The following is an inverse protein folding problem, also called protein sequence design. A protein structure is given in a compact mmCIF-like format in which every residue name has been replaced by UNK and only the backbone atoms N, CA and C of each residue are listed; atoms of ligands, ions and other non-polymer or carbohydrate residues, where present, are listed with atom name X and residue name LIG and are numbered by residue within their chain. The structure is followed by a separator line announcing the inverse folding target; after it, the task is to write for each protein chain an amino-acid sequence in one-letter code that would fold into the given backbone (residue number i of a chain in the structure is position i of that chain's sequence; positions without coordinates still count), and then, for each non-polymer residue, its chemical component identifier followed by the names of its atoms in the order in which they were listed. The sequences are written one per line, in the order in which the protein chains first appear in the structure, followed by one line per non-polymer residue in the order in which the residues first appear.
data_IF_713406449903
#
_entry.id   IF_713406449903
#
_cell.length_a   1.000
_cell.length_b   1.000
_cell.length_c   1.000
_cell.angle_alpha   90.00
_cell.angle_beta   90.00
_cell.angle_gamma   90.00
#
_symmetry.space_group_name_H-M   'P 1'
#
loop_
_entity.id
_entity.type
_entity.pdbx_description
1 polymer ?
#
# COMPACT_ATOMS: atom_id res chain seq x y z
N UNK A 1 13.51 8.04 -23.42
CA UNK A 1 12.50 7.53 -22.55
C UNK A 1 11.55 7.18 -23.28
N UNK A 2 11.10 6.18 -23.68
CA UNK A 2 9.54 5.97 -24.54
C UNK A 2 8.97 5.03 -23.89
N UNK A 3 8.07 5.45 -22.77
CA UNK A 3 6.52 4.75 -22.29
C UNK A 3 5.74 4.82 -23.37
N UNK A 4 5.36 2.83 -23.52
CA UNK A 4 4.86 2.51 -24.05
C UNK A 4 3.75 2.13 -23.29
N UNK A 5 2.56 3.13 -24.06
CA UNK A 5 1.15 2.94 -22.95
C UNK A 5 0.65 1.65 -23.56
N UNK A 6 0.82 0.33 -22.60
CA UNK A 6 0.01 -0.64 -23.01
C UNK A 6 -0.96 -1.56 -22.00
N UNK A 7 -0.77 -2.40 -21.46
CA UNK A 7 -1.75 -3.21 -21.11
C UNK A 7 -1.10 -3.08 -19.24
N UNK A 8 -0.21 -2.73 -19.08
CA UNK A 8 0.59 -2.63 -17.75
C UNK A 8 -0.02 -1.09 -17.22
N UNK A 9 -0.01 -0.46 -17.81
CA UNK A 9 -0.97 1.30 -17.41
C UNK A 9 -2.32 1.15 -17.18
N UNK A 10 -2.91 0.36 -18.01
CA UNK A 10 -3.90 0.11 -17.45
C UNK A 10 -4.45 -0.48 -16.64
N UNK A 11 -3.75 -1.30 -16.08
CA UNK A 11 -3.86 -2.36 -15.18
C UNK A 11 -3.54 -1.14 -14.00
N UNK A 12 -3.01 -0.36 -13.60
CA UNK A 12 -2.14 0.66 -12.82
C UNK A 12 -3.10 1.39 -12.43
N UNK A 13 -4.11 2.20 -13.46
CA UNK A 13 -4.64 3.00 -13.40
C UNK A 13 -6.19 2.31 -12.95
N UNK A 14 -6.63 1.01 -13.10
CA UNK A 14 -7.71 0.43 -13.25
C UNK A 14 -7.19 0.01 -11.85
N UNK A 15 -6.32 -0.61 -11.39
CA UNK A 15 -5.89 -1.09 -9.24
C UNK A 15 -6.79 0.43 -8.52
N UNK A 16 -5.71 1.65 -9.30
CA UNK A 16 -5.91 2.88 -8.70
C UNK A 16 -7.22 3.07 -8.28
N UNK A 17 -7.88 3.43 -9.18
CA UNK A 17 -9.30 3.56 -9.19
C UNK A 17 -9.93 2.56 -8.19
N UNK A 18 -9.95 1.01 -8.47
CA UNK A 18 -10.78 0.14 -7.34
C UNK A 18 -10.61 0.30 -6.33
N UNK A 19 -9.45 0.46 -6.04
CA UNK A 19 -9.24 1.37 -4.33
C UNK A 19 -9.63 2.15 -4.25
N UNK A 20 -9.59 3.33 -4.80
CA UNK A 20 -10.48 4.51 -4.81
C UNK A 20 -11.92 4.55 -4.52
N UNK A 21 -12.35 4.00 -5.64
CA UNK A 21 -14.11 3.58 -5.01
C UNK A 21 -14.22 2.46 -3.99
N UNK A 22 -13.43 1.58 -3.75
CA UNK A 22 -13.58 1.09 -2.30
C UNK A 22 -13.52 1.91 -1.01
N UNK A 23 -12.82 2.96 -0.91
CA UNK A 23 -12.25 3.81 -0.22
C UNK A 23 -13.56 4.70 -0.31
N UNK A 24 -14.23 5.20 -1.13
CA UNK A 24 -15.07 6.87 -1.31
C UNK A 24 -15.94 6.29 -0.30
N UNK A 25 -17.05 5.12 -0.13
CA UNK A 25 -17.94 4.90 1.02
C UNK A 25 -17.47 4.79 2.29
N UNK A 26 -16.36 4.91 3.04
CA UNK A 26 -15.81 4.55 3.89
C UNK A 26 -15.00 6.03 4.39
N UNK A 27 -15.22 6.96 3.24
CA UNK A 27 -14.32 8.51 3.33
C UNK A 27 -14.55 9.39 4.63
N UNK A 28 -15.81 9.06 5.17
CA UNK A 28 -16.38 9.66 6.18
C UNK A 28 -15.75 9.26 7.72
N UNK A 29 -15.05 8.15 7.74
CA UNK A 29 -15.15 7.08 8.92
C UNK A 29 -13.72 7.56 10.08
N UNK A 30 -12.91 7.68 9.07
CA UNK A 30 -11.53 8.86 10.21
C UNK A 30 -11.73 10.21 10.16
N UNK A 31 -11.37 10.69 10.63
CA UNK A 31 -11.23 12.56 10.60
C UNK A 31 -10.09 12.99 9.12
N UNK A 32 -10.23 13.74 7.99
CA UNK A 32 -9.64 14.55 7.47
C UNK A 32 -8.19 14.75 7.84
N UNK A 33 -8.01 14.73 8.55
CA UNK A 33 -6.72 15.18 9.14
C UNK A 33 -5.96 13.67 9.57
N UNK A 34 -6.32 12.93 9.81
CA UNK A 34 -5.87 11.22 10.20
C UNK A 34 -5.35 10.56 9.16
N UNK A 35 -6.71 10.62 7.75
CA UNK A 35 -6.44 10.27 6.79
C UNK A 35 -5.42 11.07 5.89
N UNK A 36 -5.26 12.52 6.16
CA UNK A 36 -4.13 12.91 5.87
C UNK A 36 -2.49 12.48 5.79
N UNK A 37 -2.82 12.17 7.50
CA UNK A 37 -1.39 11.65 7.63
C UNK A 37 -1.11 9.97 7.53
N UNK A 38 -2.17 9.17 7.34
CA UNK A 38 -2.03 8.05 6.50
C UNK A 38 -1.97 8.06 5.47
N UNK A 39 -2.29 8.76 4.44
CA UNK A 39 -2.01 9.04 3.07
C UNK A 39 -0.66 9.37 2.62
N UNK A 40 0.00 10.30 3.65
CA UNK A 40 1.34 10.65 3.64
C UNK A 40 2.28 9.55 3.68
N UNK A 41 2.36 9.10 4.96
CA UNK A 41 2.80 8.03 5.67
C UNK A 41 2.97 6.42 4.30
N UNK A 42 1.91 6.39 3.66
CA UNK A 42 1.64 5.32 3.01
C UNK A 42 2.55 6.04 1.44
N UNK A 43 2.45 6.85 0.86
CA UNK A 43 3.54 7.23 0.10
C UNK A 43 4.85 7.26 0.66
N UNK A 44 5.35 7.90 1.80
CA UNK A 44 6.69 8.03 1.99
C UNK A 44 7.46 6.69 1.76
N UNK A 45 6.22 5.90 2.62
CA UNK A 45 6.85 4.27 3.17
C UNK A 45 6.92 3.80 1.92
N UNK A 46 6.01 2.95 0.62
CA UNK A 46 6.36 2.60 -0.39
C UNK A 46 7.22 3.38 -1.15
N UNK A 47 7.11 4.77 -1.73
CA UNK A 47 8.13 5.35 -2.57
C UNK A 47 9.50 4.95 -2.33
N UNK A 48 10.24 5.18 -0.63
CA UNK A 48 11.19 4.77 -0.25
C UNK A 48 11.75 3.64 -0.37
N UNK A 49 10.60 2.57 -0.17
CA UNK A 49 11.03 0.85 -0.54
C UNK A 49 11.23 0.81 -1.96
N UNK A 50 10.68 1.54 -2.63
CA UNK A 50 10.48 1.56 -4.28
C UNK A 50 11.82 1.58 -4.48
N UNK A 51 12.19 3.12 -4.67
CA UNK A 51 13.41 3.43 -4.76
C UNK A 51 14.32 3.18 -3.82
N UNK A 52 14.56 2.35 -3.22
CA UNK A 52 15.63 1.64 -2.73
C UNK A 52 16.22 0.37 -3.02
N UNK A 53 14.51 0.08 -3.32
CA UNK A 53 14.27 -1.42 -4.42
C UNK A 53 15.08 -1.30 -5.42
N UNK A 54 14.11 -0.52 -6.35
CA UNK A 54 14.98 -0.12 -7.88
C UNK A 54 16.17 0.35 -8.04
N UNK A 55 16.43 1.15 -7.19
CA UNK A 55 17.99 1.81 -7.74
C UNK A 55 18.94 0.83 -7.51
N UNK A 56 20.45 1.54 -8.05
CA UNK A 56 21.37 1.03 -8.59
C UNK A 56 22.21 1.12 -7.00
N UNK A 57 22.76 -0.23 -6.46
CA UNK A 57 23.17 -1.35 -7.10
C UNK A 57 22.06 -2.60 -6.79
N UNK A 58 20.59 -2.73 -6.06
CA UNK A 58 20.34 -3.38 -6.15
C UNK A 58 19.33 -4.21 -7.07
N UNK A 59 18.37 -2.85 -8.11
CA UNK A 59 17.93 -3.49 -8.75
C UNK A 59 17.20 -4.76 -8.81
N UNK A 60 16.57 -5.45 -7.41
CA UNK A 60 15.61 -6.32 -7.15
C UNK A 60 14.46 -6.64 -7.96
N UNK A 61 13.37 -5.54 -8.06
CA UNK A 61 12.81 -5.57 -8.94
C UNK A 61 12.58 -4.78 -9.85
N UNK A 62 11.51 -4.75 -10.90
CA UNK A 62 10.72 -3.55 -11.86
C UNK A 62 9.74 -3.13 -11.36
N UNK A 63 8.98 -1.85 -11.75
CA UNK A 63 7.68 -1.47 -11.46
C UNK A 63 6.72 -0.66 -12.37
N UNK A 64 6.10 -1.48 -13.60
CA UNK A 64 6.10 -1.13 -14.69
C UNK A 64 7.12 -1.65 -15.43
N UNK A 65 7.01 -0.99 -16.84
CA UNK A 65 8.19 -1.77 -18.39
C UNK A 65 9.67 -0.75 -18.09
N UNK A 66 9.64 0.22 -17.14
CA UNK A 66 11.20 0.81 -17.10
C UNK A 66 11.64 1.27 -15.69
N UNK A 67 13.13 1.02 -15.71
CA UNK A 67 13.84 1.18 -14.31
C UNK A 67 13.57 2.86 -13.78
N UNK A 68 12.80 3.52 -14.35
CA UNK A 68 12.79 4.86 -14.32
C UNK A 68 11.16 5.41 -13.88
N UNK A 69 11.24 5.81 -12.78
CA UNK A 69 9.57 5.81 -12.42
C UNK A 69 8.76 6.50 -13.54
N UNK A 70 7.78 5.67 -13.64
CA UNK A 70 6.42 5.92 -14.61
C UNK A 70 4.98 6.98 -13.96
N UNK A 71 4.26 7.75 -14.83
CA UNK A 71 3.78 8.55 -14.12
C UNK A 71 2.39 7.44 -13.49
N UNK A 72 2.28 6.51 -14.49
CA UNK A 72 1.14 5.21 -13.96
C UNK A 72 1.77 4.75 -12.75
N UNK A 73 2.98 4.43 -12.30
CA UNK A 73 3.18 4.05 -11.58
C UNK A 73 3.03 4.87 -10.27
N UNK A 74 3.39 5.99 -10.74
CA UNK A 74 2.98 7.65 -9.33
C UNK A 74 1.50 7.39 -8.96
N UNK A 75 0.86 7.28 -10.03
CA UNK A 75 -0.73 7.33 -9.89
C UNK A 75 -1.46 6.04 -9.04
N UNK A 76 -0.68 4.59 -8.90
CA UNK A 76 -0.35 3.65 -8.24
C UNK A 76 0.10 4.04 -7.04
N UNK A 77 0.98 4.44 -6.91
CA UNK A 77 1.42 4.85 -5.55
C UNK A 77 0.97 5.74 -4.80
N UNK A 78 -0.01 6.96 -5.36
CA UNK A 78 -0.57 8.24 -4.59
C UNK A 78 -2.00 7.59 -3.96
N UNK A 79 -2.79 6.79 -5.11
CA UNK A 79 -4.38 5.98 -4.76
C UNK A 79 -3.77 5.21 -4.48
N UNK A 80 -3.60 3.98 -4.54
CA UNK A 80 -3.92 2.97 -4.81
C UNK A 80 -3.39 1.93 -3.61
N UNK A 81 -2.02 2.58 -3.47
CA UNK A 81 -1.58 2.00 -1.33
C UNK A 81 -2.27 2.63 -0.38
N UNK A 82 -2.28 4.29 0.05
CA UNK A 82 -3.28 4.93 0.28
C UNK A 82 -4.92 4.33 1.04
N UNK A 83 -5.40 4.58 -0.45
CA UNK A 83 -6.85 3.90 -0.22
C UNK A 83 -6.65 2.53 0.32
N UNK A 84 -5.94 1.93 -0.54
CA UNK A 84 -6.14 0.03 0.63
C UNK A 84 -5.75 0.00 2.11
N UNK A 85 -4.43 0.98 2.40
CA UNK A 85 -3.99 1.14 3.80
C UNK A 85 -5.44 1.91 4.44
N UNK A 86 -6.08 2.89 4.23
CA UNK A 86 -7.50 2.95 4.67
C UNK A 86 -8.36 2.10 4.96
N UNK A 87 -8.66 1.54 3.66
CA UNK A 87 -9.37 0.45 3.99
C UNK A 87 -9.55 -0.63 5.05
N UNK A 88 -7.94 -1.08 5.05
CA UNK A 88 -7.11 -2.04 5.75
C UNK A 88 -7.36 -1.80 7.56
N UNK A 89 -7.43 -0.24 7.45
CA UNK A 89 -6.93 0.27 9.13
C UNK A 89 -9.00 0.56 9.23
N UNK A 90 -9.83 0.80 8.58
CA UNK A 90 -11.03 0.85 8.53
C UNK A 90 -11.73 -0.58 9.06
N UNK A 91 -11.09 -1.51 8.53
CA UNK A 91 -12.04 -2.81 8.48
C UNK A 91 -11.36 -3.25 10.23
N UNK A 92 -10.07 -3.03 10.46
CA UNK A 92 -9.55 -2.91 11.91
C UNK A 92 -9.99 -2.08 12.78
N UNK A 93 -10.16 -1.13 12.36
CA UNK A 93 -10.78 -0.44 14.06
C UNK A 93 -12.38 -0.90 13.74
N UNK A 94 -13.16 -0.52 12.51
CA UNK A 94 -14.78 -0.91 12.87
C UNK A 94 -14.92 -2.37 13.84
N UNK A 95 -14.34 -3.44 13.47
CA UNK A 95 -14.68 -4.25 14.04
C UNK A 95 -13.84 -4.84 15.47
N UNK A 96 -12.70 -3.73 15.83
CA UNK A 96 -12.34 -4.02 16.75
C UNK A 96 -11.59 -5.11 17.38
N UNK A 97 -10.57 -5.42 16.30
CA UNK A 97 -9.73 -6.94 15.68
C UNK A 97 -8.34 -6.63 16.69
N UNK A 98 -8.19 -7.06 17.89
CA UNK A 98 -7.39 -6.40 18.82
C UNK A 98 -6.94 -7.59 19.51
N UNK A 99 -5.76 -7.94 20.13
CA UNK A 99 -5.01 -9.39 20.70
C UNK A 99 -5.08 -10.36 19.34
N UNK A 100 -5.06 -11.27 19.45
CA UNK A 100 -5.25 -12.60 18.51
C UNK A 100 -5.89 -12.69 17.21
N UNK A 101 -7.28 -11.46 17.32
CA UNK A 101 -7.97 -11.43 16.24
C UNK A 101 -7.11 -10.67 15.15
N UNK A 102 -6.17 -9.48 15.81
CA UNK A 102 -5.06 -8.74 14.84
C UNK A 102 -4.09 -9.63 14.11
N UNK A 103 -3.73 -11.00 14.67
CA UNK A 103 -2.73 -11.63 14.10
C UNK A 103 -3.65 -12.61 12.91
N UNK A 104 -4.75 -12.76 12.92
CA UNK A 104 -5.46 -13.64 12.09
C UNK A 104 -6.02 -12.50 10.53
N UNK A 105 -6.02 -11.58 11.67
CA UNK A 105 -6.33 -10.31 10.35
C UNK A 105 -5.42 -10.07 9.72
N UNK A 106 -4.22 -9.84 10.14
CA UNK A 106 -2.75 -9.59 9.19
C UNK A 106 -2.30 -10.72 8.81
N UNK A 107 -2.22 -12.14 9.04
CA UNK A 107 -2.28 -12.90 8.27
C UNK A 107 -3.56 -13.35 6.74
N UNK A 108 -4.71 -12.87 7.33
CA UNK A 108 -5.70 -12.68 5.98
C UNK A 108 -5.24 -11.71 5.24
N UNK A 109 -4.80 -10.75 5.31
CA UNK A 109 -4.26 -9.76 4.81
C UNK A 109 -3.07 -10.06 3.71
N UNK A 110 -2.00 -10.55 4.55
CA UNK A 110 -0.99 -11.20 3.82
C UNK A 110 -1.53 -12.09 2.82
N UNK A 111 -2.24 -13.16 2.84
CA UNK A 111 -2.18 -13.82 2.20
C UNK A 111 -2.97 -13.28 0.71
N UNK A 112 -3.71 -11.98 1.20
CA UNK A 112 -4.94 -11.28 0.06
C UNK A 112 -3.56 -10.28 -0.91
N UNK A 113 -2.38 -9.64 0.01
CA UNK A 113 -1.78 -8.82 -0.60
C UNK A 113 -0.39 -9.98 -1.48
N UNK A 114 -0.13 -11.17 -1.34
CA UNK A 114 0.66 -12.16 -1.62
C UNK A 114 0.08 -12.42 -3.33
N UNK A 115 -1.42 -12.65 -2.82
CA UNK A 115 -2.34 -12.79 -4.24
C UNK A 115 -2.44 -11.51 -5.54
N UNK A 116 -2.62 -10.64 -4.31
CA UNK A 116 -2.36 -8.91 -5.55
C UNK A 116 -1.21 -9.58 -5.63
N UNK A 117 -0.10 -9.32 -5.46
CA UNK A 117 1.56 -9.13 -5.87
C UNK A 117 1.63 -10.11 -7.13
N UNK A 118 0.93 -11.37 -7.09
CA UNK A 118 0.56 -12.57 -8.09
C UNK A 118 0.33 -12.29 -9.51
N UNK A 119 -1.10 -11.53 -9.17
CA UNK A 119 -1.73 -10.97 -10.20
C UNK A 119 -0.61 -9.16 -10.59
N UNK A 120 -0.16 -8.96 -9.79
CA UNK A 120 0.60 -8.07 -10.56
C UNK A 120 1.80 -8.26 -11.66
N UNK A 121 2.40 -9.63 -10.87
CA UNK A 121 3.59 -10.04 -11.67
C UNK A 121 2.82 -10.69 -13.11
N UNK A 122 1.84 -11.25 -13.15
CA UNK A 122 1.01 -11.78 -13.80
C UNK A 122 1.02 -10.72 -15.57
N UNK A 123 0.25 -9.54 -14.87
CA UNK A 123 -0.03 -8.24 -15.87
C UNK A 123 1.32 -7.34 -16.18
N UNK A 124 2.83 -8.23 -15.93
CA UNK A 124 3.84 -7.18 -16.04
C UNK A 124 3.79 -5.92 -15.22
N UNK A 125 3.10 -5.40 -14.49
CA UNK A 125 2.90 -4.08 -13.44
C UNK A 125 4.02 -4.55 -12.75
N UNK A 126 4.73 -5.71 -12.16
CA UNK A 126 6.02 -6.05 -11.34
C UNK A 126 6.91 -7.22 -12.16
N UNK A 127 7.87 -6.61 -12.22
CA UNK A 127 8.93 -7.70 -13.19
C UNK A 127 9.84 -7.76 -11.95
N UNK A 128 10.18 -9.15 -11.48
CA UNK A 128 11.42 -9.28 -10.38
C UNK A 128 12.65 -9.87 -11.09
N UNK A 129 13.68 -9.35 -10.98
CA UNK A 129 15.23 -9.41 -11.10
C UNK A 129 16.06 -9.88 -10.40
N UNK A 130 15.73 -9.82 -8.79
CA UNK A 130 16.21 -10.31 -7.94
C UNK A 130 15.86 -10.44 -6.69
N UNK A 131 14.61 -10.33 -6.76
CA UNK A 131 13.22 -10.08 -5.85
C UNK A 131 12.46 -11.70 -6.43
N UNK A 132 12.35 -11.99 -4.90
CA UNK A 132 11.52 -13.67 -5.30
C UNK A 132 10.34 -13.54 -4.46
N UNK A 133 9.14 -13.93 -4.58
CA UNK A 133 7.90 -14.05 -4.40
C UNK A 133 7.84 -14.21 -2.52
N UNK A 134 8.52 -15.57 -2.27
CA UNK A 134 9.03 -15.65 -1.07
C UNK A 134 9.37 -14.34 0.37
N UNK A 135 10.03 -13.69 -0.02
CA UNK A 135 10.70 -12.20 0.50
C UNK A 135 8.98 -11.32 0.62
N UNK A 136 8.45 -11.16 0.37
CA UNK A 136 7.26 -11.38 0.74
C UNK A 136 6.18 -11.37 1.69
N UNK A 137 6.85 -12.59 1.47
CA UNK A 137 6.06 -13.26 3.16
C UNK A 137 6.47 -12.56 4.25
N UNK A 138 7.26 -12.10 4.66
CA UNK A 138 7.69 -11.15 6.06
C UNK A 138 7.51 -10.20 5.76
N UNK A 139 7.60 -9.30 4.70
CA UNK A 139 7.27 -8.37 4.04
C UNK A 139 6.10 -7.27 4.55
N UNK A 140 5.15 -8.26 4.11
CA UNK A 140 3.55 -7.95 3.91
C UNK A 140 3.04 -7.43 5.71
N UNK A 141 3.23 -8.64 6.74
CA UNK A 141 2.52 -8.36 8.22
C UNK A 141 3.82 -7.58 8.75
N UNK A 142 4.93 -7.40 8.67
CA UNK A 142 5.39 -6.18 8.93
C UNK A 142 5.13 -4.61 8.63
N UNK A 143 4.95 -4.67 7.41
CA UNK A 143 4.44 -3.42 6.58
C UNK A 143 3.09 -3.00 7.47
N UNK A 144 1.97 -4.10 7.51
CA UNK A 144 0.76 -4.34 8.38
C UNK A 144 0.58 -4.07 9.79
N UNK A 145 1.67 -4.68 10.29
CA UNK A 145 2.38 -3.82 11.75
C UNK A 145 2.58 -2.68 11.80
N UNK A 146 3.51 -2.48 10.73
CA UNK A 146 4.05 -0.82 10.76
C UNK A 146 2.68 0.05 10.96
N UNK A 147 1.79 -0.33 9.70
CA UNK A 147 0.64 0.60 9.81
C UNK A 147 -0.33 0.98 10.88
N UNK A 148 -0.53 -0.50 11.51
CA UNK A 148 -1.48 -0.16 12.96
C UNK A 148 -0.46 0.69 13.98
N UNK A 149 0.66 0.56 14.44
CA UNK A 149 1.48 1.09 14.96
C UNK A 149 1.43 2.84 15.14
N UNK A 150 1.81 3.31 13.34
CA UNK A 150 1.20 4.70 13.05
C UNK A 150 -0.02 5.46 13.39
N UNK A 151 -1.00 4.52 12.83
CA UNK A 151 -2.44 4.68 13.37
C UNK A 151 -2.84 4.77 14.84
N UNK A 152 -2.48 3.78 15.62
CA UNK A 152 -2.93 3.85 16.86
C UNK A 152 -1.84 5.18 17.69
N UNK A 153 -0.47 5.52 16.98
CA UNK A 153 -0.21 6.84 17.49
C UNK A 153 -0.91 7.74 16.71
N UNK A 154 -1.26 8.31 15.44
CA UNK A 154 -1.88 9.45 15.16
C UNK A 154 -3.36 9.76 15.64
N UNK A 155 -4.02 8.55 15.91
CA UNK A 155 -5.29 8.20 16.90
C UNK A 155 -5.15 8.82 17.95
N UNK A 156 -4.06 8.66 18.68
CA UNK A 156 -3.66 8.74 20.27
C UNK A 156 -3.54 10.29 20.27
N UNK A 157 -2.35 10.99 19.59
CA UNK A 157 -1.98 12.23 19.51
C UNK A 157 -3.30 13.26 18.93
N UNK A 158 -3.75 12.78 17.82
CA UNK A 158 -4.83 13.63 17.29
C UNK A 158 -6.41 13.58 18.62
N UNK A 159 -6.49 12.49 19.42
CA UNK A 159 -7.45 12.63 20.56
C UNK A 159 -6.80 14.07 21.87
N UNK A 160 -5.40 13.80 21.75
CA UNK A 160 -5.28 14.28 22.78
C UNK A 160 -5.23 15.51 22.18
N UNK A 161 -4.71 16.16 21.30
CA UNK A 161 -4.94 17.48 20.84
C UNK A 161 -6.16 18.01 20.93
N UNK A 162 -7.25 17.34 20.82
CA UNK A 162 -8.67 17.79 20.69
C UNK A 162 -9.46 17.96 22.65
N UNK A 163 -8.68 18.06 23.27
CA UNK A 163 -9.14 18.08 24.59
C UNK A 163 -8.38 19.43 25.15
N UNK A 164 -6.92 19.90 24.12
CA UNK A 164 -6.54 20.92 24.69
C UNK A 164 -7.21 22.05 24.49
#
# INVERSE_FOLDING_TARGET
MNVTFDWNEWFFIISSFTALFLYLPIRKYFSPVLVILIWMYNIFLVSSIDYFLIATPFKVYYFGDNPTYELSGALFHFLMYPCSSLLFLYIYDKFELNGKKTVWYIFAWTVFSLFYEWICVKNKALIYTGWKFYYSIPVYPLAALALILVFHFFKKKLRELSYQ
#
